data_IF_829665966920
#
_entry.id   IF_829665966920
#
_cell.length_a   1.000
_cell.length_b   1.000
_cell.length_c   1.000
_cell.angle_alpha   90.00
_cell.angle_beta   90.00
_cell.angle_gamma   90.00
#
_symmetry.space_group_name_H-M   'P 1'
#
loop_
_entity.id
_entity.type
_entity.pdbx_description
1 polymer ?
#
# COMPACT_ATOMS: atom_id res chain seq x y z
N UNK A 1 -0.46 42.70 -7.05
CA UNK A 1 0.53 41.95 -8.24
C UNK A 1 1.30 41.06 -7.72
N UNK A 2 0.58 40.02 -6.83
CA UNK A 2 0.61 38.81 -7.87
C UNK A 2 2.16 38.46 -8.56
N UNK A 3 2.70 37.26 -8.09
CA UNK A 3 2.23 35.97 -8.13
C UNK A 3 3.60 35.31 -7.44
N UNK A 4 3.01 34.55 -6.23
CA UNK A 4 2.99 33.11 -5.79
C UNK A 4 3.42 32.22 -6.42
N UNK A 5 4.75 31.77 -6.40
CA UNK A 5 5.96 30.61 -6.15
C UNK A 5 6.32 30.24 -4.83
N UNK A 6 5.25 29.43 -4.13
CA UNK A 6 5.29 28.42 -2.70
C UNK A 6 4.15 27.19 -2.68
N UNK A 7 4.00 27.19 -3.77
CA UNK A 7 2.88 25.42 -3.48
C UNK A 7 4.09 24.70 -4.50
N UNK A 8 4.90 23.65 -4.46
CA UNK A 8 4.98 22.74 -5.17
C UNK A 8 5.79 21.69 -3.95
N UNK A 9 5.57 21.68 -2.59
CA UNK A 9 6.50 20.81 -2.11
C UNK A 9 5.97 20.26 -0.70
N UNK A 10 4.81 20.85 0.21
CA UNK A 10 4.72 20.39 1.42
C UNK A 10 3.78 20.16 2.54
N UNK A 11 2.37 20.01 1.63
CA UNK A 11 0.89 19.71 1.57
C UNK A 11 0.22 18.49 1.02
N UNK A 12 1.19 16.98 0.96
CA UNK A 12 0.31 15.84 0.69
C UNK A 12 0.35 14.59 1.77
N UNK A 13 1.05 14.97 2.73
CA UNK A 13 0.91 14.05 3.67
C UNK A 13 -0.20 13.19 4.31
N UNK A 14 -1.46 14.72 4.58
CA UNK A 14 -2.66 14.24 5.06
C UNK A 14 -3.52 13.68 4.59
N UNK A 15 -3.64 14.06 3.00
CA UNK A 15 -5.10 14.10 2.30
C UNK A 15 -5.28 12.36 1.99
N UNK A 16 -6.20 11.93 2.54
CA UNK A 16 -7.56 10.86 2.15
C UNK A 16 -7.20 10.64 0.80
N UNK A 17 -6.22 10.44 0.12
CA UNK A 17 -7.18 9.61 -1.30
C UNK A 17 -8.10 9.41 -1.62
N UNK A 18 -8.70 9.83 -2.60
CA UNK A 18 -10.34 9.59 -2.79
C UNK A 18 -10.37 8.01 -4.10
N UNK A 19 -9.51 8.41 -4.85
CA UNK A 19 -9.68 6.86 -5.78
C UNK A 19 -8.30 6.45 -5.66
N UNK A 20 -7.70 5.46 -6.15
CA UNK A 20 -6.87 4.46 -6.54
C UNK A 20 -5.92 5.40 -7.18
N UNK A 21 -4.25 5.17 -6.61
CA UNK A 21 -3.29 5.74 -7.54
C UNK A 21 -2.79 4.54 -8.69
N UNK A 22 -2.86 3.39 -8.07
CA UNK A 22 -2.62 2.35 -9.51
C UNK A 22 -3.68 1.19 -9.69
N UNK A 23 -3.91 1.56 -10.78
CA UNK A 23 -5.14 1.27 -11.49
C UNK A 23 -4.65 -0.05 -11.99
N UNK A 24 -3.70 -0.11 -12.26
CA UNK A 24 -3.07 -2.10 -12.74
C UNK A 24 -3.02 -2.89 -11.67
N UNK A 25 -3.58 -2.14 -10.61
CA UNK A 25 -3.32 -3.02 -9.09
C UNK A 25 -4.56 -3.20 -8.44
N UNK A 26 -5.72 -2.73 -8.78
CA UNK A 26 -7.03 -2.25 -8.25
C UNK A 26 -7.63 -3.60 -7.79
N UNK A 27 -7.57 -4.74 -9.03
CA UNK A 27 -7.73 -6.01 -8.78
C UNK A 27 -6.80 -6.84 -7.97
N UNK A 28 -7.71 -7.55 -7.23
CA UNK A 28 -6.83 -8.80 -6.17
C UNK A 28 -5.68 -9.80 -7.03
N UNK A 29 -6.23 -9.94 -8.14
CA UNK A 29 -5.81 -11.22 -9.06
C UNK A 29 -4.45 -10.19 -9.81
N UNK A 30 -4.56 -9.13 -9.83
CA UNK A 30 -3.27 -8.45 -10.52
C UNK A 30 -1.92 -7.90 -9.41
N UNK A 31 -2.41 -7.54 -8.31
CA UNK A 31 -1.75 -7.56 -6.80
C UNK A 31 -0.85 -9.30 -6.68
N UNK A 32 -1.75 -10.44 -7.08
CA UNK A 32 -1.30 -11.88 -6.29
C UNK A 32 -0.31 -11.98 -7.42
N UNK A 33 -0.74 -11.37 -9.00
CA UNK A 33 0.26 -11.98 -10.08
C UNK A 33 1.89 -11.50 -9.77
N UNK A 34 1.79 -9.27 -9.23
CA UNK A 34 3.06 -8.90 -8.79
C UNK A 34 4.19 -9.87 -8.11
N UNK A 35 3.25 -10.57 -6.98
CA UNK A 35 4.63 -11.50 -6.31
C UNK A 35 5.11 -12.88 -6.72
N UNK A 36 5.23 -12.79 -8.62
CA UNK A 36 6.02 -13.68 -8.91
C UNK A 36 7.49 -14.52 -8.37
N UNK A 37 8.25 -13.03 -7.96
CA UNK A 37 9.51 -12.96 -7.53
C UNK A 37 9.93 -13.25 -6.15
N UNK A 38 8.35 -12.97 -5.21
CA UNK A 38 8.75 -13.11 -4.22
C UNK A 38 8.81 -14.67 -3.57
N UNK A 39 9.77 -14.99 -2.18
CA UNK A 39 10.14 -16.43 -2.29
C UNK A 39 9.14 -17.04 -1.51
N UNK A 40 8.89 -18.31 -2.07
CA UNK A 40 8.21 -19.32 -1.40
C UNK A 40 7.59 -19.25 -0.06
N UNK A 41 8.67 -19.33 1.02
CA UNK A 41 8.94 -18.90 2.51
C UNK A 41 9.24 -17.66 2.54
N UNK A 42 9.14 -16.85 1.68
CA UNK A 42 8.74 -15.63 1.96
C UNK A 42 7.42 -15.10 2.70
N UNK A 43 7.88 -14.33 4.30
CA UNK A 43 7.24 -14.12 5.00
C UNK A 43 6.57 -12.75 5.48
N UNK A 44 5.02 -11.82 5.37
CA UNK A 44 4.22 -12.55 5.07
C UNK A 44 4.14 -13.36 4.08
N UNK A 45 2.54 -14.30 3.82
CA UNK A 45 1.98 -15.21 2.59
C UNK A 45 1.86 -14.03 1.40
N UNK A 46 2.11 -13.90 0.20
CA UNK A 46 1.97 -12.98 -0.34
C UNK A 46 0.33 -12.86 -0.95
N UNK A 47 -0.49 -13.55 -0.65
CA UNK A 47 -1.70 -13.51 -0.57
C UNK A 47 -2.51 -12.89 0.76
N UNK A 48 -1.89 -12.47 1.84
CA UNK A 48 -2.29 -11.52 3.01
C UNK A 48 -1.61 -10.25 2.37
N UNK A 49 -0.67 -10.10 1.86
CA UNK A 49 -0.11 -8.52 1.29
C UNK A 49 -1.15 -8.47 0.17
N UNK A 50 -1.36 -9.37 -0.77
CA UNK A 50 -2.03 -8.82 -1.73
C UNK A 50 -3.81 -8.33 -0.95
N UNK A 51 -4.59 -9.00 -0.12
CA UNK A 51 -5.17 -8.83 0.39
C UNK A 51 -5.50 -7.67 1.21
N UNK A 52 -4.43 -7.20 1.87
CA UNK A 52 -3.74 -6.09 2.69
C UNK A 52 -3.83 -4.53 1.84
N UNK A 53 -3.67 -5.05 0.19
CA UNK A 53 -3.91 -3.51 -0.86
C UNK A 53 -2.62 -4.15 -1.49
N UNK A 54 -1.39 -4.79 -1.03
CA UNK A 54 -0.02 -4.29 -1.48
C UNK A 54 0.19 -5.22 -2.67
N UNK A 55 0.90 -4.39 -3.84
CA UNK A 55 1.76 -5.49 -4.59
C UNK A 55 2.91 -4.94 -4.38
N UNK A 56 3.69 -6.60 -5.15
CA UNK A 56 4.97 -6.20 -5.09
C UNK A 56 5.71 -5.44 -6.22
N UNK A 57 6.73 -4.64 -5.50
CA UNK A 57 7.46 -3.86 -6.63
C UNK A 57 8.93 -4.37 -6.60
N UNK A 58 9.54 -4.57 -5.27
CA UNK A 58 11.07 -4.63 -5.70
C UNK A 58 11.98 -4.05 -5.40
N UNK A 59 13.07 -3.87 -5.59
CA UNK A 59 13.79 -5.21 -5.53
C UNK A 59 13.29 -5.57 -3.83
N UNK A 60 13.88 -6.68 -3.35
CA UNK A 60 14.17 -7.14 -2.19
C UNK A 60 12.29 -7.60 -1.46
N UNK A 61 11.99 -7.52 -0.32
CA UNK A 61 10.60 -7.25 0.24
C UNK A 61 9.67 -6.15 -0.28
N UNK A 62 10.27 -4.94 -0.86
CA UNK A 62 9.38 -4.55 -1.00
C UNK A 62 7.94 -4.23 -1.69
N UNK A 63 7.08 -3.43 -0.67
CA UNK A 63 5.37 -3.60 -1.29
C UNK A 63 4.84 -2.25 -1.27
N UNK A 64 3.78 -1.98 -2.29
CA UNK A 64 3.22 -0.64 -2.30
C UNK A 64 1.86 -0.85 -2.33
N UNK A 65 0.96 -0.36 -1.62
CA UNK A 65 -0.01 -0.23 -1.34
C UNK A 65 -0.96 0.58 -2.91
N UNK A 66 -2.11 0.01 -3.49
CA UNK A 66 -2.07 0.23 -4.78
C UNK A 66 -3.22 1.52 -4.43
N UNK A 67 -3.49 1.88 -3.20
CA UNK A 67 -4.76 2.93 -3.54
C UNK A 67 -3.67 4.02 -2.51
N UNK A 68 -3.16 3.86 -1.43
CA UNK A 68 -2.36 5.03 -0.74
C UNK A 68 -0.82 5.61 -1.18
N UNK A 69 -0.40 4.40 -2.07
CA UNK A 69 1.04 4.19 -2.15
C UNK A 69 1.84 4.39 -1.12
N UNK A 70 1.32 3.95 0.07
CA UNK A 70 1.99 3.97 0.93
C UNK A 70 2.91 2.26 0.37
N UNK A 71 3.87 2.56 0.80
CA UNK A 71 4.95 1.52 0.68
C UNK A 71 5.69 1.20 2.11
N UNK A 72 5.81 -0.11 2.56
CA UNK A 72 6.52 -1.42 2.96
C UNK A 72 7.42 -2.11 2.88
N UNK A 73 8.46 -2.42 3.82
CA UNK A 73 9.42 -3.48 3.69
C UNK A 73 9.84 -4.11 4.94
N UNK A 74 10.98 -4.74 4.89
CA UNK A 74 11.54 -5.34 6.01
C UNK A 74 10.37 -5.93 6.79
N UNK A 75 9.71 -6.83 6.30
CA UNK A 75 8.77 -7.92 6.30
C UNK A 75 9.04 -8.86 7.18
N UNK A 76 8.67 -9.52 8.32
CA UNK A 76 8.62 -10.39 9.37
C UNK A 76 7.69 -11.10 9.15
N UNK A 77 7.83 -12.63 9.78
CA UNK A 77 7.06 -13.63 9.92
C UNK A 77 5.65 -13.22 11.01
N UNK A 78 6.28 -12.16 11.70
CA UNK A 78 4.91 -11.52 12.90
C UNK A 78 4.32 -11.14 12.78
N UNK A 79 4.57 -10.10 11.20
CA UNK A 79 3.55 -8.67 10.79
C UNK A 79 2.19 -9.37 10.40
N UNK A 80 1.25 -8.71 10.97
CA UNK A 80 -0.16 -8.64 9.91
C UNK A 80 0.24 -7.31 8.92
N UNK A 81 0.30 -7.89 7.28
CA UNK A 81 -0.08 -6.68 6.66
C UNK A 81 -1.15 -5.84 6.78
N UNK A 82 -2.51 -6.02 6.98
CA UNK A 82 -3.48 -5.41 7.63
C UNK A 82 -3.08 -4.86 8.54
N UNK A 83 -2.63 -4.66 9.44
CA UNK A 83 -2.28 -3.73 10.81
C UNK A 83 -1.43 -2.91 10.70
N UNK A 84 -0.29 -3.60 9.48
CA UNK A 84 0.93 -2.80 9.66
C UNK A 84 0.42 -1.21 8.63
N UNK A 85 -0.25 -2.06 7.55
CA UNK A 85 -0.83 -0.93 6.55
C UNK A 85 -1.78 0.04 7.47
N UNK A 86 -2.50 -0.27 8.24
CA UNK A 86 -3.29 0.78 8.99
C UNK A 86 -2.44 1.56 9.94
N UNK A 87 -1.57 0.99 10.72
CA UNK A 87 -0.72 1.51 12.09
C UNK A 87 -0.02 2.90 10.83
N UNK A 88 0.62 2.46 9.76
CA UNK A 88 1.81 2.95 9.23
C UNK A 88 1.20 4.13 8.25
N UNK A 89 -0.10 3.79 7.61
CA UNK A 89 -0.68 4.35 6.19
C UNK A 89 -2.15 5.04 6.80
N UNK A 90 -2.41 5.26 8.68
CA UNK A 90 -3.51 5.43 8.69
C UNK A 90 -4.70 5.95 8.23
N UNK A 91 -4.51 6.59 7.33
CA UNK A 91 -5.85 7.69 6.49
C UNK A 91 -5.61 6.69 4.78
N UNK A 92 -4.85 5.67 4.78
CA UNK A 92 -5.54 4.89 3.67
C UNK A 92 -6.72 4.56 3.54
N UNK A 93 -7.91 5.15 2.27
CA UNK A 93 -9.22 4.70 2.49
C UNK A 93 -9.31 3.22 2.22
N UNK A 94 -8.49 2.48 1.64
CA UNK A 94 -8.88 1.38 1.35
C UNK A 94 -9.04 0.42 2.56
N UNK A 95 -7.87 0.15 3.36
CA UNK A 95 -7.44 -0.38 4.56
C UNK A 95 -8.64 0.11 5.76
N UNK A 96 -8.76 1.24 6.14
CA UNK A 96 -9.98 1.72 6.76
C UNK A 96 -11.37 1.30 6.65
N UNK A 97 -11.70 0.86 4.96
CA UNK A 97 -12.84 0.59 4.58
C UNK A 97 -12.72 -1.11 4.87
N UNK A 98 -11.60 -1.31 4.49
CA UNK A 98 -11.14 -3.37 4.92
C UNK A 98 -11.12 -3.82 6.72
N UNK A 99 -10.77 -2.86 7.17
CA UNK A 99 -11.09 -3.25 9.13
C UNK A 99 -12.25 -2.82 9.71
N UNK A 100 -13.12 -1.98 8.50
CA UNK A 100 -14.30 -1.74 9.09
C UNK A 100 -15.38 -2.87 8.71
N UNK A 101 -15.36 -3.72 8.47
CA UNK A 101 -16.07 -4.64 8.40
C UNK A 101 -17.01 -5.98 9.63
N UNK A 102 -17.78 -5.13 9.91
CA UNK A 102 -18.57 -6.04 10.95
C UNK A 102 -19.14 -7.51 10.41
#
# INVERSE_FOLDING_TARGET
METTDDIDGIFSSCISKPSPLHIKYVKYEERLKSFHAWPQTGKPDKKDLAEAGFFFEGPEDRTICFHCDGGLNKWTANDNPMMEHFKTYPNCVFIKKKLKKC
#
